data_IF_237686300990
#
_entry.id   IF_237686300990
#
_cell.length_a   1.000
_cell.length_b   1.000
_cell.length_c   1.000
_cell.angle_alpha   90.00
_cell.angle_beta   90.00
_cell.angle_gamma   90.00
#
_symmetry.space_group_name_H-M   'P 1'
#
loop_
_entity.id
_entity.type
_entity.pdbx_description
1 polymer ?
#
# COMPACT_ATOMS: atom_id res chain seq x y z
N UNK A 1 6.80 6.79 -20.44
CA UNK A 1 6.17 7.49 -20.47
C UNK A 1 4.68 7.36 -20.01
N UNK A 2 4.38 7.71 -19.02
CA UNK A 2 3.53 7.21 -18.26
C UNK A 2 2.14 7.51 -18.98
N UNK A 3 1.52 6.22 -18.38
CA UNK A 3 -0.33 6.58 -18.94
C UNK A 3 -0.82 7.75 -18.44
N UNK A 4 -1.98 7.98 -18.91
CA UNK A 4 -3.13 8.83 -19.03
C UNK A 4 -4.41 8.30 -18.56
N UNK A 5 -5.13 8.50 -18.10
CA UNK A 5 -6.61 8.36 -17.97
C UNK A 5 -7.20 6.98 -16.91
N UNK A 6 -5.45 7.19 -16.13
CA UNK A 6 -6.06 5.92 -14.64
C UNK A 6 -6.68 6.39 -13.56
N UNK A 7 -7.02 5.88 -12.48
CA UNK A 7 -7.74 6.01 -11.37
C UNK A 7 -6.92 6.82 -10.28
N UNK A 8 -5.48 6.80 -10.41
CA UNK A 8 -4.61 7.58 -9.58
C UNK A 8 -3.69 7.97 -11.13
N UNK A 9 -3.08 9.46 -10.52
CA UNK A 9 -1.72 10.01 -11.35
C UNK A 9 -0.68 8.52 -11.45
N UNK A 10 -0.30 9.01 -12.66
CA UNK A 10 1.24 8.17 -12.69
C UNK A 10 2.27 8.76 -12.36
N UNK A 11 3.71 8.14 -12.16
CA UNK A 11 4.44 8.56 -11.84
C UNK A 11 5.77 7.80 -12.55
N UNK A 12 6.95 8.10 -12.84
CA UNK A 12 8.76 7.42 -13.18
C UNK A 12 9.45 7.67 -11.61
N UNK A 13 10.51 6.72 -11.70
CA UNK A 13 11.67 7.13 -11.33
C UNK A 13 12.11 7.96 -11.71
N UNK A 14 12.29 8.29 -12.74
CA UNK A 14 12.87 9.34 -13.63
C UNK A 14 12.24 10.77 -13.42
N UNK A 15 11.03 10.60 -13.69
CA UNK A 15 10.46 11.73 -13.24
C UNK A 15 10.64 12.42 -11.79
N UNK A 16 10.59 11.47 -10.98
CA UNK A 16 10.72 11.72 -9.48
C UNK A 16 11.99 12.38 -8.70
N UNK A 17 13.06 12.03 -9.82
CA UNK A 17 14.79 11.96 -9.02
C UNK A 17 15.16 13.26 -10.47
N UNK A 18 14.54 13.52 -11.62
CA UNK A 18 15.06 14.62 -12.53
C UNK A 18 15.87 14.17 -13.37
N UNK A 19 16.26 12.88 -13.20
CA UNK A 19 17.51 12.18 -14.41
C UNK A 19 17.03 10.86 -14.93
N UNK A 20 17.63 10.32 -16.01
CA UNK A 20 17.50 9.01 -16.15
C UNK A 20 18.25 7.76 -14.77
N UNK A 21 17.29 7.19 -14.88
CA UNK A 21 17.44 5.81 -13.22
C UNK A 21 17.86 4.36 -14.42
N UNK A 22 18.94 3.93 -13.87
CA UNK A 22 19.20 2.88 -14.18
C UNK A 22 18.32 1.31 -13.98
N UNK A 23 17.72 0.78 -14.89
CA UNK A 23 16.42 -0.31 -14.34
C UNK A 23 17.44 -1.13 -13.44
N UNK A 24 18.78 -1.73 -13.65
CA UNK A 24 19.06 -2.94 -13.32
C UNK A 24 19.82 -1.96 -11.56
N UNK A 25 20.13 -0.86 -11.62
CA UNK A 25 20.36 -0.51 -10.16
C UNK A 25 19.28 -0.72 -9.22
N UNK A 26 18.07 -0.15 -10.05
CA UNK A 26 16.47 -0.53 -9.67
C UNK A 26 16.57 -1.91 -9.08
N UNK A 27 16.50 -2.67 -9.69
CA UNK A 27 16.23 -4.41 -9.81
C UNK A 27 17.14 -4.58 -8.18
N UNK A 28 18.29 -4.51 -8.73
CA UNK A 28 19.32 -5.18 -7.52
C UNK A 28 18.71 -4.58 -5.64
N UNK A 29 18.27 -3.06 -5.90
CA UNK A 29 18.31 -2.44 -5.25
C UNK A 29 16.71 -2.58 -4.08
N UNK A 30 15.71 -3.04 -5.28
CA UNK A 30 14.76 -3.87 -4.77
C UNK A 30 14.67 -5.11 -4.17
N UNK A 31 15.49 -6.28 -4.76
CA UNK A 31 15.88 -7.48 -3.90
C UNK A 31 16.92 -7.27 -2.99
N UNK A 32 17.19 -6.36 -2.94
CA UNK A 32 18.57 -5.92 -1.41
C UNK A 32 17.31 -6.23 -0.45
N UNK A 33 16.31 -4.64 -0.76
CA UNK A 33 15.36 -4.44 0.23
C UNK A 33 14.15 -5.87 0.56
N UNK A 34 13.80 -6.27 -0.57
CA UNK A 34 12.97 -7.55 -0.54
C UNK A 34 13.13 -8.60 0.44
N UNK A 35 14.58 -8.74 0.34
CA UNK A 35 15.03 -10.24 1.28
C UNK A 35 15.18 -9.89 2.50
N UNK A 36 15.61 -8.34 3.22
CA UNK A 36 15.50 -7.59 4.11
C UNK A 36 14.32 -8.20 4.64
N UNK A 37 12.91 -7.36 3.87
CA UNK A 37 11.63 -7.63 4.62
C UNK A 37 11.35 -9.30 4.53
N UNK A 38 11.67 -9.97 3.58
CA UNK A 38 11.17 -11.37 3.64
C UNK A 38 11.70 -12.27 4.85
N UNK A 39 12.59 -11.49 5.18
CA UNK A 39 13.36 -12.47 6.82
C UNK A 39 12.66 -11.62 8.07
N UNK A 40 12.00 -10.91 7.76
CA UNK A 40 11.34 -9.89 9.11
C UNK A 40 10.28 -10.64 9.54
N UNK A 41 9.52 -11.43 8.35
CA UNK A 41 8.54 -12.29 8.59
C UNK A 41 8.37 -13.04 9.43
N UNK A 42 9.77 -13.72 9.46
CA UNK A 42 9.52 -14.66 10.56
C UNK A 42 10.34 -14.41 12.10
N UNK A 43 10.69 -13.34 12.10
CA UNK A 43 11.72 -13.05 12.71
C UNK A 43 11.52 -11.66 14.02
N UNK A 44 10.89 -10.90 13.20
CA UNK A 44 10.18 -9.02 13.30
C UNK A 44 8.90 -8.88 12.43
N UNK A 45 8.41 -9.21 12.55
CA UNK A 45 7.05 -9.09 11.72
C UNK A 45 6.72 -7.64 11.93
N UNK A 46 6.75 -7.22 13.61
CA UNK A 46 6.21 -5.63 13.73
C UNK A 46 7.16 -4.24 13.17
N UNK A 47 8.05 -4.62 13.26
CA UNK A 47 8.89 -4.02 12.55
C UNK A 47 8.62 -3.37 11.15
N UNK A 48 7.90 -5.17 10.20
CA UNK A 48 7.76 -4.76 9.21
C UNK A 48 6.09 -3.94 8.59
N UNK A 49 5.68 -4.44 9.77
CA UNK A 49 4.45 -3.59 9.90
C UNK A 49 4.33 -2.22 9.99
N UNK A 50 5.08 -2.02 11.19
CA UNK A 50 5.95 -0.38 10.87
C UNK A 50 6.16 0.21 9.78
N UNK A 51 7.30 -0.07 9.37
CA UNK A 51 7.58 0.48 8.16
C UNK A 51 6.98 0.24 6.93
N UNK A 52 6.01 -0.67 6.51
CA UNK A 52 4.91 -0.35 5.76
C UNK A 52 3.48 0.76 6.13
N UNK A 53 2.87 1.06 7.54
CA UNK A 53 2.15 2.22 7.77
C UNK A 53 3.25 3.82 8.06
N UNK A 54 4.46 3.32 7.65
CA UNK A 54 5.11 5.20 7.93
C UNK A 54 4.86 5.16 6.26
N UNK A 55 4.92 4.25 5.12
CA UNK A 55 4.75 4.60 3.94
C UNK A 55 3.23 4.81 3.42
N UNK A 56 2.60 4.13 4.10
CA UNK A 56 0.76 3.43 3.54
C UNK A 56 0.58 5.43 3.27
N UNK A 57 0.15 5.95 1.84
CA UNK A 57 -0.47 7.01 1.64
C UNK A 57 -1.86 7.18 2.47
N UNK A 58 -2.21 6.00 2.01
CA UNK A 58 -3.71 5.75 2.17
C UNK A 58 -4.95 5.87 3.57
N UNK A 59 -3.70 5.82 4.80
CA UNK A 59 -3.80 6.09 6.28
C UNK A 59 -4.67 7.57 6.16
N UNK A 60 -5.45 7.38 6.78
CA UNK A 60 -6.17 8.29 7.27
C UNK A 60 -7.49 8.88 6.22
N UNK A 61 -7.55 8.32 5.18
CA UNK A 61 -7.94 8.61 4.18
C UNK A 61 -9.53 7.69 3.75
N UNK A 62 -10.22 8.30 3.71
CA UNK A 62 -11.58 7.05 2.89
C UNK A 62 -11.47 6.40 1.70
N UNK A 63 -11.77 5.77 1.74
CA UNK A 63 -11.74 4.50 0.54
C UNK A 63 -13.33 3.97 0.19
N UNK A 64 -13.14 3.39 -1.34
CA UNK A 64 -13.90 2.57 -1.27
C UNK A 64 -12.98 1.21 -1.94
N UNK A 65 -13.50 -0.05 -1.49
CA UNK A 65 -12.63 -1.45 -2.07
C UNK A 65 -13.53 -2.54 -2.51
N UNK A 66 -12.90 -3.47 -2.95
CA UNK A 66 -13.81 -4.43 -2.61
C UNK A 66 -13.28 -5.80 -2.08
N UNK A 67 -14.18 -6.39 -0.90
CA UNK A 67 -13.55 -7.32 -0.41
C UNK A 67 -14.34 -8.46 -0.69
N UNK A 68 -13.77 -9.24 -1.32
CA UNK A 68 -14.36 -10.25 -1.68
C UNK A 68 -15.17 -10.09 -3.28
N UNK A 69 -16.66 -10.15 -2.93
CA UNK A 69 -17.39 -9.85 -3.88
C UNK A 69 -18.14 -8.52 -2.98
N UNK A 70 -18.30 -7.85 -2.20
CA UNK A 70 -18.85 -6.80 -1.48
C UNK A 70 -17.94 -5.60 -1.63
N UNK A 71 -18.38 -4.73 -2.00
CA UNK A 71 -17.43 -3.31 -2.20
C UNK A 71 -18.07 -2.85 -0.49
N UNK A 72 -16.82 -2.30 0.15
CA UNK A 72 -17.07 -1.50 1.32
C UNK A 72 -16.07 -0.44 1.46
N UNK A 73 -16.66 0.54 2.03
CA UNK A 73 -16.45 1.96 2.31
C UNK A 73 -16.29 2.32 3.69
N UNK A 74 -14.80 2.83 4.09
CA UNK A 74 -14.26 3.77 5.53
C UNK A 74 -13.38 4.13 5.12
N UNK A 75 -12.58 4.46 6.72
CA UNK A 75 -11.48 5.17 6.67
C UNK A 75 -10.22 4.15 6.98
N UNK A 76 -9.08 4.29 6.39
CA UNK A 76 -8.38 3.50 6.42
C UNK A 76 -7.74 3.79 7.93
N UNK A 77 -7.53 2.92 8.57
CA UNK A 77 -6.78 2.67 9.89
C UNK A 77 -5.62 2.50 9.50
N UNK A 78 -4.96 1.23 9.46
CA UNK A 78 -3.49 0.83 9.60
C UNK A 78 -4.01 -0.55 9.10
N UNK A 79 -2.69 -1.16 9.67
CA UNK A 79 -2.58 -2.55 10.20
C UNK A 79 -3.06 -3.30 10.87
N UNK A 80 -3.45 -4.42 11.08
CA UNK A 80 -3.81 -5.19 12.24
C UNK A 80 -2.09 -6.12 12.81
N UNK A 81 -1.98 -6.26 14.04
CA UNK A 81 -0.65 -7.12 14.34
C UNK A 81 -0.29 -8.42 13.28
N UNK A 82 -1.60 -8.98 12.90
CA UNK A 82 -1.77 -9.97 11.61
C UNK A 82 -1.44 -9.37 10.39
N UNK A 83 -1.11 -8.16 9.70
CA UNK A 83 -1.13 -7.86 8.59
C UNK A 83 -2.53 -7.84 8.00
N UNK A 84 -3.69 -7.86 8.91
CA UNK A 84 -4.98 -7.49 8.07
C UNK A 84 -5.30 -6.05 8.11
N UNK A 85 -5.70 -5.73 7.33
CA UNK A 85 -6.08 -4.22 6.62
C UNK A 85 -7.19 -3.89 7.51
N UNK A 86 -6.98 -2.77 8.37
CA UNK A 86 -8.68 -2.14 9.49
C UNK A 86 -8.98 -1.36 8.69
N UNK A 87 -9.87 -1.12 8.99
CA UNK A 87 -10.64 -0.13 8.00
C UNK A 87 -11.94 0.19 8.96
N UNK A 88 -12.11 1.77 9.21
CA UNK A 88 -13.43 2.15 10.31
C UNK A 88 -14.30 2.38 9.33
N UNK A 89 -15.38 1.77 9.08
CA UNK A 89 -17.12 1.86 8.69
C UNK A 89 -17.81 2.61 9.38
N UNK A 90 -18.98 2.00 8.90
CA UNK A 90 -20.43 3.12 9.25
C UNK A 90 -20.93 2.24 10.67
N UNK A 91 -20.55 0.82 10.33
CA UNK A 91 -20.66 -0.37 11.12
C UNK A 91 -19.66 -0.75 12.25
N UNK A 92 -18.50 0.33 12.45
CA UNK A 92 -17.55 -0.11 13.21
C UNK A 92 -16.29 -0.45 12.32
N UNK A 93 -14.85 -0.67 13.19
CA UNK A 93 -13.75 -1.13 12.60
C UNK A 93 -14.22 -2.79 12.15
N UNK A 94 -13.61 -2.82 11.41
CA UNK A 94 -13.30 -4.05 10.70
C UNK A 94 -12.10 -4.65 9.40
N UNK A 95 -11.61 -5.75 9.97
CA UNK A 95 -10.06 -6.65 9.93
C UNK A 95 -10.91 -7.11 8.23
N UNK A 96 -9.41 -6.91 7.40
CA UNK A 96 -9.52 -7.52 5.96
C UNK A 96 -8.65 -8.10 5.63
N UNK A 97 -8.39 -9.00 5.49
CA UNK A 97 -7.68 -10.61 4.64
C UNK A 97 -7.43 -10.08 3.07
N UNK A 98 -8.12 -9.19 2.55
CA UNK A 98 -8.31 -9.37 1.51
C UNK A 98 -9.11 -8.53 0.85
N UNK A 99 -8.37 -7.49 -0.26
CA UNK A 99 -8.53 -5.97 -0.35
C UNK A 99 -8.60 -5.78 -2.29
N UNK A 100 -9.34 -5.32 -2.98
CA UNK A 100 -8.79 -4.98 -3.85
C UNK A 100 -9.83 -3.87 -4.70
N UNK A 101 -8.70 -3.11 -5.83
CA UNK A 101 -9.64 -2.02 -6.34
C UNK A 101 -9.96 -1.13 -5.47
N UNK A 102 -8.81 -0.63 -4.51
CA UNK A 102 -9.17 0.26 -4.08
C UNK A 102 -8.96 1.95 -4.64
N UNK A 103 -9.79 2.43 -4.05
CA UNK A 103 -9.83 3.82 -4.39
C UNK A 103 -10.30 4.95 -3.67
N UNK A 104 -9.62 5.99 -3.57
CA UNK A 104 -9.87 6.98 -2.58
C UNK A 104 -10.97 8.16 -3.24
N UNK A 105 -11.71 8.47 -2.08
CA UNK A 105 -13.20 9.14 -2.03
C UNK A 105 -13.04 10.62 -1.66
N UNK A 106 -13.18 11.30 -2.47
CA UNK A 106 -12.98 12.54 -2.13
C UNK A 106 -11.81 13.43 -2.64
N UNK A 107 -11.20 12.56 -3.63
CA UNK A 107 -9.90 13.31 -4.24
C UNK A 107 -10.37 13.54 -5.87
#
# INVERSE_FOLDING_TARGET
RCPEGLGFPATSLALEVGTPVSREDVLVACLNRLRVRVAQIGSSFPELLEAWEMRCVLRGKEVSLMAGDEVKRGTVVGLSPGGELILMTASGRESLLQASEIRVIGE
#
